data_IF_654841111131
#
_entry.id   IF_654841111131
#
_cell.length_a   1.000
_cell.length_b   1.000
_cell.length_c   1.000
_cell.angle_alpha   90.00
_cell.angle_beta   90.00
_cell.angle_gamma   90.00
#
_symmetry.space_group_name_H-M   'P 1'
#
loop_
_entity.id
_entity.type
_entity.pdbx_description
1 polymer ?
#
# COMPACT_ATOMS: atom_id res chain seq x y z
N UNK A 1 51.29 17.46 23.09
CA UNK A 1 51.07 16.85 21.89
C UNK A 1 49.69 16.05 21.63
N UNK A 2 48.85 16.95 21.94
CA UNK A 2 48.67 17.83 20.08
C UNK A 2 48.35 17.34 18.80
N UNK A 3 47.03 17.50 18.51
CA UNK A 3 46.65 17.06 17.44
C UNK A 3 46.81 15.23 16.95
N UNK A 4 45.83 14.27 17.06
CA UNK A 4 45.29 13.28 16.27
C UNK A 4 44.01 13.58 16.55
N UNK A 5 43.54 14.26 16.28
CA UNK A 5 41.85 14.36 15.48
C UNK A 5 42.10 13.28 14.38
N UNK A 6 42.43 12.59 14.28
CA UNK A 6 42.17 11.68 12.70
C UNK A 6 41.21 12.35 11.95
N UNK A 7 41.66 13.18 10.98
CA UNK A 7 40.73 13.47 9.76
C UNK A 7 39.67 12.65 9.42
N UNK A 8 38.79 11.54 9.98
CA UNK A 8 38.04 11.17 9.33
C UNK A 8 36.89 12.30 9.64
N UNK A 9 37.21 13.14 8.99
CA UNK A 9 36.17 13.97 8.11
C UNK A 9 35.83 13.01 7.40
N UNK A 10 35.10 12.10 7.61
CA UNK A 10 34.75 11.37 6.39
C UNK A 10 34.72 11.56 5.16
N UNK A 11 35.21 10.89 4.53
CA UNK A 11 35.26 10.77 3.11
C UNK A 11 34.45 11.30 2.63
N UNK A 12 33.09 11.44 2.43
CA UNK A 12 31.88 11.55 1.96
C UNK A 12 32.36 11.08 -0.03
N UNK A 13 32.40 10.12 0.24
CA UNK A 13 32.54 9.21 -0.79
C UNK A 13 30.99 9.24 -1.60
N UNK A 14 31.10 9.75 -2.71
CA UNK A 14 29.81 9.67 -3.16
C UNK A 14 29.06 8.36 -3.78
N UNK A 15 27.65 8.06 -3.92
CA UNK A 15 27.68 6.40 -3.62
C UNK A 15 27.93 6.32 -4.85
N UNK A 16 28.85 5.27 -5.28
CA UNK A 16 28.92 4.50 -6.49
C UNK A 16 27.87 3.51 -6.98
N UNK A 17 27.61 4.01 -7.71
CA UNK A 17 26.11 3.70 -8.66
C UNK A 17 26.58 2.30 -9.43
N UNK A 18 27.63 1.96 -9.22
CA UNK A 18 28.09 0.79 -9.62
C UNK A 18 28.33 -0.46 -8.67
N UNK A 19 27.99 0.05 -7.69
CA UNK A 19 27.83 -0.42 -6.30
C UNK A 19 26.67 -1.87 -6.09
N UNK A 20 26.42 -2.96 -6.41
CA UNK A 20 25.14 -3.55 -6.61
C UNK A 20 24.14 -3.32 -5.20
N UNK A 21 24.42 -3.11 -4.00
CA UNK A 21 24.02 -2.57 -3.27
C UNK A 21 23.51 -1.69 -3.53
N UNK A 22 23.97 -0.67 -4.13
CA UNK A 22 22.72 0.76 -4.61
C UNK A 22 22.00 0.34 -5.93
N UNK A 23 22.67 -0.35 -6.89
CA UNK A 23 21.78 -0.92 -7.96
C UNK A 23 20.42 -1.43 -7.80
N UNK A 24 20.70 -3.00 -7.05
CA UNK A 24 20.15 -3.48 -6.48
C UNK A 24 18.57 -3.59 -5.63
N UNK A 25 19.26 -3.02 -4.49
CA UNK A 25 18.39 -2.54 -3.50
C UNK A 25 18.07 -1.31 -3.26
N UNK A 26 18.67 -0.38 -3.47
CA UNK A 26 18.35 0.90 -2.78
C UNK A 26 17.46 1.52 -4.07
N UNK A 27 18.40 1.89 -5.23
CA UNK A 27 17.34 2.86 -5.91
C UNK A 27 16.32 1.83 -6.43
N UNK A 28 15.87 0.23 -6.56
CA UNK A 28 14.22 -0.31 -6.82
C UNK A 28 13.24 0.58 -5.52
N UNK A 29 13.96 0.46 -4.69
CA UNK A 29 13.10 0.99 -3.44
C UNK A 29 13.02 2.30 -3.84
N UNK A 30 13.86 3.28 -3.69
CA UNK A 30 13.32 4.50 -3.69
C UNK A 30 12.41 5.00 -5.29
N UNK A 31 12.64 4.12 -6.32
CA UNK A 31 11.79 3.97 -7.84
C UNK A 31 9.90 4.46 -7.50
N UNK A 32 10.30 2.98 -6.03
CA UNK A 32 9.18 2.36 -5.49
C UNK A 32 8.42 3.37 -4.90
N UNK A 33 9.06 3.90 -3.88
CA UNK A 33 8.58 5.02 -3.34
C UNK A 33 7.88 6.15 -4.29
N UNK A 34 8.78 6.39 -4.46
CA UNK A 34 8.61 7.98 -5.88
C UNK A 34 7.14 7.43 -6.53
N UNK A 35 6.96 6.32 -7.35
CA UNK A 35 6.04 5.44 -7.90
C UNK A 35 4.51 5.68 -6.90
N UNK A 36 4.88 5.07 -5.60
CA UNK A 36 3.53 4.43 -4.99
C UNK A 36 3.11 5.90 -4.23
N UNK A 37 4.19 6.77 -3.53
CA UNK A 37 3.71 8.45 -3.45
C UNK A 37 3.12 8.98 -4.01
N UNK A 38 3.84 8.61 -5.90
CA UNK A 38 2.54 9.70 -6.67
C UNK A 38 1.25 9.38 -6.80
N UNK A 39 0.77 8.15 -7.19
CA UNK A 39 -0.06 7.33 -7.32
C UNK A 39 -1.27 7.74 -5.89
N UNK A 40 -0.91 8.10 -4.71
CA UNK A 40 -1.22 8.40 -2.93
C UNK A 40 -1.99 9.69 -3.39
N UNK A 41 -0.93 10.75 -3.68
CA UNK A 41 -1.50 12.07 -3.75
C UNK A 41 -2.14 12.26 -4.72
N UNK A 42 -1.85 11.73 -6.06
CA UNK A 42 -2.70 12.34 -7.25
C UNK A 42 -4.32 11.46 -6.70
N UNK A 43 -4.85 9.96 -6.02
CA UNK A 43 -5.78 9.74 -5.60
C UNK A 43 -6.64 10.56 -4.57
N UNK A 44 -5.50 10.87 -3.82
CA UNK A 44 -5.99 11.75 -2.60
C UNK A 44 -6.25 13.30 -3.03
N UNK A 45 -6.23 13.83 -3.99
CA UNK A 45 -6.25 14.83 -4.71
C UNK A 45 -7.97 14.40 -5.21
N UNK A 46 -7.70 13.64 -6.07
CA UNK A 46 -9.21 13.52 -6.77
C UNK A 46 -10.13 13.25 -6.06
N UNK A 47 -9.84 12.33 -4.92
CA UNK A 47 -11.13 12.40 -4.09
C UNK A 47 -11.68 13.97 -3.61
N UNK A 48 -10.17 14.29 -2.65
CA UNK A 48 -10.17 15.36 -2.18
C UNK A 48 -11.51 16.54 -3.07
N UNK A 49 -11.33 16.49 -4.17
CA UNK A 49 -11.96 17.21 -4.96
C UNK A 49 -13.41 16.84 -5.75
N UNK A 50 -13.39 15.79 -5.57
CA UNK A 50 -15.24 14.58 -5.70
C UNK A 50 -16.15 15.48 -4.54
N UNK A 51 -15.45 14.61 -3.51
CA UNK A 51 -16.11 15.28 -1.97
C UNK A 51 -16.14 16.13 -2.06
N UNK A 52 -15.39 17.35 -2.23
CA UNK A 52 -15.25 18.44 -1.65
C UNK A 52 -15.01 18.96 -0.28
N UNK A 53 -13.89 17.97 -0.21
CA UNK A 53 -13.61 17.57 1.17
C UNK A 53 -12.23 17.24 1.65
N UNK A 54 -11.63 18.58 2.34
CA UNK A 54 -10.52 18.42 2.51
C UNK A 54 -9.62 16.85 3.28
N UNK A 55 -10.37 16.64 3.88
CA UNK A 55 -10.26 14.95 4.86
C UNK A 55 -10.67 13.95 4.25
N UNK A 56 -10.88 13.73 2.59
CA UNK A 56 -11.36 12.47 2.44
C UNK A 56 -10.15 12.02 2.00
N UNK A 57 -10.11 10.71 2.46
CA UNK A 57 -8.85 9.70 2.01
C UNK A 57 -9.20 8.77 1.02
N UNK A 58 -8.07 8.55 0.12
CA UNK A 58 -8.60 7.36 -0.73
C UNK A 58 -8.96 5.62 0.35
N UNK A 59 -8.39 5.65 1.14
CA UNK A 59 -8.43 4.29 1.85
C UNK A 59 -10.16 4.42 2.11
N UNK A 60 -11.04 5.09 2.47
CA UNK A 60 -12.81 5.65 3.21
C UNK A 60 -13.44 4.82 2.04
N UNK A 61 -13.33 4.52 0.48
CA UNK A 61 -13.96 3.98 0.14
C UNK A 61 -14.01 1.80 0.13
N UNK A 62 -13.45 1.66 1.24
CA UNK A 62 -13.55 0.45 1.58
C UNK A 62 -12.24 -0.18 0.78
N UNK A 63 -11.19 0.52 -0.01
CA UNK A 63 -10.22 -0.19 -0.86
C UNK A 63 -9.30 -0.74 -0.24
N UNK A 64 -8.82 -0.19 1.29
CA UNK A 64 -7.58 -0.28 1.96
C UNK A 64 -8.26 -1.59 2.98
N UNK A 65 -9.73 -1.81 3.58
CA UNK A 65 -10.18 -2.52 4.49
C UNK A 65 -10.22 -3.87 3.57
N UNK A 66 -10.82 -3.92 1.98
CA UNK A 66 -10.76 -5.36 1.58
C UNK A 66 -9.53 -5.54 0.77
N UNK A 67 -8.34 -4.98 0.71
CA UNK A 67 -7.51 -5.25 0.42
C UNK A 67 -6.50 -5.88 1.21
N UNK A 68 -6.36 -4.81 2.85
CA UNK A 68 -6.06 -6.26 4.12
C UNK A 68 -6.62 -7.49 4.60
N UNK A 69 -8.07 -7.68 4.27
CA UNK A 69 -8.86 -8.57 4.52
C UNK A 69 -8.33 -9.50 3.75
N UNK A 70 -8.13 -9.91 2.42
CA UNK A 70 -7.96 -10.33 1.23
C UNK A 70 -6.35 -11.23 1.55
N UNK A 71 -5.49 -10.37 2.17
CA UNK A 71 -3.93 -10.62 2.09
C UNK A 71 -4.17 -11.21 3.94
N UNK A 72 -4.87 -11.09 4.61
CA UNK A 72 -4.64 -11.34 5.52
C UNK A 72 -5.40 -12.97 5.71
N UNK A 73 -6.26 -13.06 4.64
CA UNK A 73 -7.33 -14.90 4.39
C UNK A 73 -6.03 -15.53 3.26
N UNK A 74 -5.31 -14.92 2.92
CA UNK A 74 -4.04 -15.54 1.99
C UNK A 74 -2.53 -16.36 3.11
N UNK A 75 -2.50 -15.26 3.96
CA UNK A 75 -1.66 -15.22 4.66
C UNK A 75 -2.13 -16.40 5.63
N UNK A 76 -3.70 -16.67 6.42
CA UNK A 76 -3.65 -17.34 6.96
C UNK A 76 -3.54 -19.10 6.38
N UNK A 77 -4.04 -18.84 5.08
CA UNK A 77 -3.94 -20.06 4.10
C UNK A 77 -2.22 -20.39 4.02
N UNK A 78 -1.43 -20.13 4.71
CA UNK A 78 0.06 -20.04 4.58
C UNK A 78 0.62 -20.21 3.14
N UNK A 79 -0.02 -19.30 1.73
CA UNK A 79 0.19 -18.56 0.95
C UNK A 79 1.30 -17.34 0.96
N UNK A 80 2.03 -17.25 -0.04
CA UNK A 80 3.24 -16.38 0.20
C UNK A 80 3.72 -15.70 -1.39
N UNK A 81 4.02 -15.01 -2.00
CA UNK A 81 5.36 -14.59 -2.70
C UNK A 81 4.09 -13.64 -3.75
N UNK A 82 3.58 -14.11 -4.76
CA UNK A 82 2.70 -13.04 -5.82
C UNK A 82 1.17 -13.62 -5.39
N UNK A 83 1.01 -14.21 -4.69
CA UNK A 83 -0.26 -14.88 -4.36
C UNK A 83 -1.02 -12.92 -2.94
N UNK A 84 -0.14 -12.42 -2.48
CA UNK A 84 -0.18 -11.06 -1.80
C UNK A 84 -0.32 -10.03 -2.52
N UNK A 85 -0.02 -9.52 -3.31
CA UNK A 85 -0.39 -8.57 -4.36
C UNK A 85 -1.57 -8.97 -5.04
N UNK A 86 -1.62 -9.92 -5.84
CA UNK A 86 -2.71 -10.20 -6.66
C UNK A 86 -4.32 -10.45 -5.46
N UNK A 87 -3.97 -11.13 -4.26
CA UNK A 87 -5.16 -10.70 -3.65
C UNK A 87 -5.50 -9.53 -2.43
N UNK A 88 -4.32 -8.43 -2.55
CA UNK A 88 -4.19 -7.21 -1.99
C UNK A 88 -5.17 -6.44 -2.99
N UNK A 89 -4.71 -6.77 -4.43
CA UNK A 89 -5.39 -5.80 -5.28
C UNK A 89 -7.22 -6.30 -5.86
N UNK A 90 -7.38 -7.65 -5.58
CA UNK A 90 -8.33 -8.44 -6.59
C UNK A 90 -9.30 -7.68 -5.17
N UNK A 91 -8.89 -7.78 -3.64
CA UNK A 91 -10.03 -7.64 -2.54
C UNK A 91 -10.38 -6.16 -2.49
N UNK A 92 -9.17 -5.56 -2.75
CA UNK A 92 -9.87 -4.15 -2.68
C UNK A 92 -10.47 -3.62 -3.95
N UNK A 93 -9.97 -4.07 -4.99
CA UNK A 93 -11.31 -4.09 -6.31
C UNK A 93 -13.08 -4.54 -5.90
N UNK A 94 -12.58 -6.10 -5.55
CA UNK A 94 -14.07 -6.28 -5.10
C UNK A 94 -14.54 -5.33 -4.30
N UNK A 95 -14.29 -4.67 -3.27
CA UNK A 95 -14.57 -4.14 -1.74
C UNK A 95 -15.05 -3.19 -2.21
N UNK A 96 -14.46 -2.13 -2.97
CA UNK A 96 -14.76 -1.14 -3.73
C UNK A 96 -16.07 -1.31 -4.45
N UNK A 97 -15.86 -1.92 -5.46
CA UNK A 97 -17.04 -2.18 -6.05
C UNK A 97 -18.15 -2.76 -5.56
N UNK A 98 -18.65 -3.60 -4.37
CA UNK A 98 -19.70 -3.81 -3.60
C UNK A 98 -19.93 -2.53 -2.87
N UNK A 99 -18.74 -1.99 -2.53
CA UNK A 99 -19.59 -0.35 -1.46
C UNK A 99 -19.74 0.68 -2.72
N UNK A 100 -19.01 0.73 -3.76
CA UNK A 100 -20.41 1.06 -5.27
C UNK A 100 -21.62 1.00 -5.36
N UNK A 101 -21.74 -0.33 -5.36
CA UNK A 101 -22.65 -1.22 -5.92
C UNK A 101 -24.00 -0.73 -4.92
N UNK A 102 -23.72 -1.33 -3.54
CA UNK A 102 -24.69 -1.33 -2.67
C UNK A 102 -24.61 0.42 -2.00
N UNK A 103 -24.38 1.50 -2.39
CA UNK A 103 -24.39 2.80 -2.56
C UNK A 103 -25.48 3.30 -3.66
N UNK A 104 -25.59 2.44 -4.21
CA UNK A 104 -26.08 3.05 -5.54
C UNK A 104 -27.19 2.52 -5.52
N UNK A 105 -27.61 1.45 -4.46
CA UNK A 105 -29.30 1.41 -4.62
C UNK A 105 -29.16 2.19 -3.23
N UNK A 106 -28.44 2.48 -2.09
CA UNK A 106 -29.10 3.25 -0.93
C UNK A 106 -29.49 4.33 -1.58
N UNK A 107 -29.08 5.12 -2.74
CA UNK A 107 -29.85 6.77 -2.76
C UNK A 107 -29.11 7.69 -1.91
N UNK A 108 -28.14 7.16 -1.40
CA UNK A 108 -27.80 8.53 -0.05
C UNK A 108 -26.68 9.22 -0.36
N UNK A 109 -26.38 9.53 -1.95
CA UNK A 109 -25.18 10.43 -2.52
C UNK A 109 -24.27 10.41 -2.09
N UNK A 110 -23.70 11.10 -1.86
CA UNK A 110 -21.87 11.20 -1.71
C UNK A 110 -21.69 10.45 0.22
N UNK A 111 -22.61 11.42 0.72
CA UNK A 111 -22.56 11.00 2.39
C UNK A 111 -22.93 9.57 2.45
N UNK A 112 -23.82 9.08 1.58
CA UNK A 112 -23.98 7.89 2.07
C UNK A 112 -22.60 6.53 1.47
N UNK A 113 -22.20 7.30 0.58
CA UNK A 113 -20.72 6.34 -0.02
C UNK A 113 -19.97 6.51 1.20
N UNK A 114 -19.51 7.46 1.70
CA UNK A 114 -18.83 7.55 2.46
C UNK A 114 -19.30 7.04 4.36
N UNK A 115 -20.12 7.03 4.58
CA UNK A 115 -20.69 5.65 5.34
C UNK A 115 -20.44 4.39 5.21
N UNK A 116 -21.08 3.62 3.65
CA UNK A 116 -21.12 2.37 3.43
C UNK A 116 -19.35 2.57 3.21
N UNK A 117 -18.78 3.10 2.93
CA UNK A 117 -17.09 2.90 3.25
C UNK A 117 -16.57 2.75 4.27
N UNK A 118 -17.09 3.93 5.32
CA UNK A 118 -16.74 3.38 6.63
C UNK A 118 -17.43 1.84 7.22
N UNK A 119 -18.52 1.74 6.78
CA UNK A 119 -19.40 0.31 7.54
C UNK A 119 -18.59 -0.50 6.88
N UNK A 120 -17.97 -0.86 5.61
CA UNK A 120 -17.33 -2.41 4.71
C UNK A 120 -15.60 -2.14 5.64
N UNK A 121 -15.44 -0.67 5.96
CA UNK A 121 -13.82 -0.36 6.38
C UNK A 121 -13.73 -1.53 7.81
N UNK A 122 -15.20 -1.18 8.31
CA UNK A 122 -15.13 -1.83 10.05
C UNK A 122 -15.60 -3.45 9.73
N UNK A 123 -16.03 -3.34 8.78
CA UNK A 123 -16.46 -4.92 8.64
C UNK A 123 -15.34 -6.09 8.16
N UNK A 124 -14.50 -5.16 7.73
CA UNK A 124 -13.49 -6.11 6.78
C UNK A 124 -12.72 -6.11 8.01
N UNK A 125 -12.27 -4.96 8.84
CA UNK A 125 -11.72 -4.90 10.29
C UNK A 125 -12.09 -6.39 10.97
N UNK A 126 -13.53 -6.23 11.11
CA UNK A 126 -13.68 -7.29 11.95
C UNK A 126 -13.22 -8.73 12.22
N UNK A 127 -13.92 -8.82 10.28
CA UNK A 127 -13.43 -10.12 9.94
C UNK A 127 -11.77 -10.14 9.78
N UNK A 128 -11.10 -9.43 9.74
CA UNK A 128 -9.34 -9.46 9.86
C UNK A 128 -8.99 -10.08 10.73
N UNK A 129 -9.79 -8.93 12.14
CA UNK A 129 -9.56 -9.98 13.55
C UNK A 129 -9.85 -10.87 13.95
N UNK A 130 -11.43 -11.29 13.88
CA UNK A 130 -11.24 -12.92 13.49
C UNK A 130 -10.48 -14.14 13.31
N UNK A 131 -9.93 -13.99 11.46
CA UNK A 131 -9.15 -14.47 11.14
C UNK A 131 -7.88 -14.88 11.57
N UNK A 132 -7.58 -13.60 12.40
CA UNK A 132 -6.18 -13.54 13.15
C UNK A 132 -6.16 -14.19 14.68
N UNK A 133 -7.05 -13.88 15.37
CA UNK A 133 -7.63 -14.85 16.29
C UNK A 133 -7.24 -16.27 16.00
N UNK A 134 -7.92 -16.75 14.71
CA UNK A 134 -8.09 -18.22 14.51
C UNK A 134 -6.66 -19.00 13.71
N UNK A 135 -5.51 -17.86 13.63
CA UNK A 135 -4.07 -18.08 12.96
C UNK A 135 -3.02 -18.44 14.11
N UNK A 136 -2.23 -18.99 13.54
CA UNK A 136 -1.03 -19.23 14.01
C UNK A 136 -0.18 -17.65 14.54
N UNK A 137 0.95 -17.90 15.36
CA UNK A 137 1.57 -16.47 15.13
C UNK A 137 2.97 -16.19 14.22
N UNK A 138 2.74 -16.89 13.31
CA UNK A 138 3.13 -16.68 11.78
C UNK A 138 2.60 -15.47 11.00
N UNK A 139 1.54 -16.33 10.61
CA UNK A 139 0.52 -15.57 9.94
C UNK A 139 0.75 -14.15 10.62
N UNK A 140 -0.11 -14.18 12.01
CA UNK A 140 0.06 -12.52 12.66
C UNK A 140 0.99 -12.05 12.22
N UNK A 141 2.32 -12.25 12.51
CA UNK A 141 3.71 -11.54 12.63
C UNK A 141 3.57 -10.80 11.10
N UNK A 142 3.06 -11.67 10.06
CA UNK A 142 3.06 -11.84 8.69
C UNK A 142 2.54 -10.88 8.35
N UNK A 143 1.22 -10.78 8.91
CA UNK A 143 0.30 -9.85 8.68
C UNK A 143 0.32 -8.29 9.22
N UNK A 144 0.85 -8.33 11.08
CA UNK A 144 1.53 -7.18 10.88
C UNK A 144 2.78 -6.67 10.29
N UNK A 145 3.29 -7.31 9.58
CA UNK A 145 4.30 -6.55 8.48
C UNK A 145 3.88 -5.73 7.72
N UNK A 146 2.77 -6.69 6.77
CA UNK A 146 2.30 -6.46 5.73
C UNK A 146 1.15 -4.98 5.88
N UNK A 147 0.42 -5.11 6.95
CA UNK A 147 -0.44 -4.01 7.77
C UNK A 147 0.19 -2.66 7.99
N UNK A 148 1.60 -2.79 8.46
CA UNK A 148 2.46 -1.78 8.61
C UNK A 148 2.98 -0.98 7.02
N UNK A 149 3.14 -1.51 6.09
CA UNK A 149 3.77 -1.32 4.84
C UNK A 149 5.07 -1.43 4.71
N UNK A 150 5.73 -1.94 3.82
CA UNK A 150 6.89 -2.17 3.67
C UNK A 150 7.67 -2.11 2.07
N UNK A 151 8.28 -1.49 1.82
CA UNK A 151 9.19 -1.06 0.38
C UNK A 151 10.45 -2.42 0.21
N UNK A 152 10.59 -2.78 1.13
CA UNK A 152 11.81 -3.80 0.88
C UNK A 152 11.77 -5.15 0.13
N UNK A 153 10.41 -6.02 -0.20
CA UNK A 153 9.93 -6.58 -1.06
C UNK A 153 9.86 -6.08 -2.77
N UNK A 154 10.43 -4.64 -2.92
CA UNK A 154 10.62 -4.67 -4.19
C UNK A 154 11.45 -4.99 -5.39
N UNK A 155 10.79 -5.92 -6.08
CA UNK A 155 11.88 -7.57 -6.78
C UNK A 155 12.85 -6.08 -8.04
N UNK A 156 14.11 -6.96 -7.95
CA UNK A 156 15.34 -6.32 -9.28
C UNK A 156 14.43 -6.28 -10.24
N UNK A 157 13.29 -7.52 -10.53
CA UNK A 157 12.24 -7.39 -11.83
C UNK A 157 11.71 -6.48 -12.33
N UNK A 158 10.65 -6.17 -11.64
CA UNK A 158 9.36 -5.13 -11.95
C UNK A 158 9.42 -3.95 -11.83
N UNK A 159 10.94 -3.25 -11.52
CA UNK A 159 10.92 -2.30 -11.41
C UNK A 159 10.46 -0.74 -12.62
N UNK A 160 10.38 -1.49 -13.78
CA UNK A 160 9.53 -0.55 -14.70
C UNK A 160 8.15 -0.96 -15.03
N UNK A 161 7.61 -2.36 -14.76
CA UNK A 161 6.14 -2.51 -14.72
C UNK A 161 5.54 -1.68 -13.21
N UNK A 162 6.35 -1.30 -12.01
CA UNK A 162 5.54 -0.65 -11.34
C UNK A 162 5.86 1.08 -11.67
N UNK A 163 6.32 1.37 -12.39
CA UNK A 163 6.71 2.62 -12.69
C UNK A 163 5.29 3.04 -14.40
N UNK A 164 6.03 1.89 -14.79
CA UNK A 164 4.29 1.75 -15.68
C UNK A 164 3.17 1.92 -15.38
N UNK A 165 2.54 1.09 -14.22
CA UNK A 165 1.06 1.55 -13.66
C UNK A 165 1.38 3.14 -12.70
N UNK A 166 2.21 2.96 -11.93
CA UNK A 166 2.25 4.12 -11.23
C UNK A 166 2.09 5.37 -12.61
N UNK A 167 2.82 5.48 -13.34
CA UNK A 167 3.12 6.38 -14.26
C UNK A 167 1.42 6.36 -15.32
N UNK A 168 0.86 5.19 -15.80
CA UNK A 168 -0.40 5.33 -16.07
C UNK A 168 -1.60 5.27 -15.57
N UNK A 169 -1.66 4.52 -13.99
CA UNK A 169 -2.57 5.25 -12.51
C UNK A 169 -2.70 6.88 -12.94
N UNK A 170 -1.46 7.61 -12.75
CA UNK A 170 -1.37 8.95 -12.51
C UNK A 170 -1.67 9.68 -14.21
N UNK A 171 -1.14 8.68 -15.09
CA UNK A 171 -1.88 9.94 -17.02
C UNK A 171 -3.27 9.94 -16.37
N UNK A 172 -3.93 9.01 -16.10
CA UNK A 172 -5.72 7.96 -16.34
C UNK A 172 -6.81 9.18 -15.41
N UNK A 173 -5.97 9.93 -14.27
CA UNK A 173 -6.57 10.88 -13.15
C UNK A 173 -6.71 12.41 -13.82
#
# INVERSE_FOLDING_TARGET
>A
PLLALSSSAGQMSWPNLGDPLVAELRLPRVIAALGVGAALSASGAALQALFRNPLADPGLIGTSGGAALAVIAVLALGLSGLSLPLAAFGGGLAATWLILALARLAKGGLAGLLLMGLVGGAFCGAVSRLILFLSDDLALRAASSWLAGNLGASLPGSRWAGLLAAGLGVALL
#
